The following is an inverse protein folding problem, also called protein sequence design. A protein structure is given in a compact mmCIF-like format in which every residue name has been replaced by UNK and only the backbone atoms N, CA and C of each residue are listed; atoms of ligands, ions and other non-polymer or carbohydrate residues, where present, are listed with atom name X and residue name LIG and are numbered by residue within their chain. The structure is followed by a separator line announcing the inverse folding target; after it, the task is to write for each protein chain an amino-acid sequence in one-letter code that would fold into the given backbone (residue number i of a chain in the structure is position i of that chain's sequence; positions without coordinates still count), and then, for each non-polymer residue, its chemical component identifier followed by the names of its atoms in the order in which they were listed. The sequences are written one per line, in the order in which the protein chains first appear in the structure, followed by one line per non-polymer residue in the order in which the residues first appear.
data_IF_566911056619
#
_entry.id   IF_566911056619
#
_cell.length_a   1.000
_cell.length_b   1.000
_cell.length_c   1.000
_cell.angle_alpha   90.00
_cell.angle_beta   90.00
_cell.angle_gamma   90.00
#
_symmetry.space_group_name_H-M   'P 1'
#
loop_
_entity.id
_entity.type
_entity.pdbx_description
1 polymer ?
#
# COMPACT_ATOMS: atom_id res chain seq x y z
N UNK A 1 -23.65 -49.32 34.35
CA UNK A 1 -22.98 -47.93 34.57
C UNK A 1 -21.35 -48.14 34.47
N UNK A 2 -21.37 -47.26 33.08
CA UNK A 2 -20.32 -46.22 32.93
C UNK A 2 -19.96 -45.62 32.23
N UNK A 3 -20.22 -43.77 32.31
CA UNK A 3 -20.11 -43.04 31.68
C UNK A 3 -18.77 -42.73 30.83
N UNK A 4 -18.32 -42.94 29.86
CA UNK A 4 -17.23 -42.75 28.86
C UNK A 4 -17.21 -40.89 29.09
N UNK A 5 -15.92 -40.64 29.76
CA UNK A 5 -15.49 -39.52 29.43
C UNK A 5 -14.67 -38.99 27.83
N UNK A 6 -15.46 -38.90 26.93
CA UNK A 6 -14.98 -38.29 25.47
C UNK A 6 -14.01 -37.19 25.77
N UNK A 7 -12.84 -36.87 25.63
CA UNK A 7 -12.20 -35.90 25.61
C UNK A 7 -12.10 -35.02 24.18
N UNK A 8 -12.84 -33.58 24.54
CA UNK A 8 -12.57 -32.61 23.52
C UNK A 8 -11.18 -31.93 22.60
N UNK A 9 -10.69 -32.57 22.36
CA UNK A 9 -9.20 -32.50 21.70
C UNK A 9 -9.05 -33.60 20.17
N UNK A 10 -10.04 -34.32 20.30
CA UNK A 10 -9.41 -35.60 19.28
C UNK A 10 -10.49 -35.34 18.19
N UNK A 11 -11.07 -34.46 17.62
CA UNK A 11 -11.96 -34.23 16.26
C UNK A 11 -11.40 -33.25 15.57
N UNK A 12 -10.77 -32.92 14.91
CA UNK A 12 -10.59 -31.78 14.58
C UNK A 12 -9.20 -32.08 13.40
N UNK A 13 -9.74 -33.30 12.49
CA UNK A 13 -8.63 -34.16 11.59
C UNK A 13 -9.38 -34.68 10.77
N UNK A 14 -10.53 -34.63 10.17
CA UNK A 14 -11.30 -35.34 9.40
C UNK A 14 -11.96 -34.73 8.52
N UNK A 15 -12.25 -34.03 7.48
CA UNK A 15 -12.73 -33.55 6.23
C UNK A 15 -12.50 -32.33 5.62
N UNK A 16 -11.58 -31.82 5.72
CA UNK A 16 -10.45 -30.89 4.67
C UNK A 16 -10.09 -31.74 3.61
N UNK A 17 -9.22 -32.66 3.39
CA UNK A 17 -8.44 -32.99 2.61
C UNK A 17 -9.09 -34.21 1.54
N UNK A 18 -10.72 -33.94 1.09
CA UNK A 18 -10.79 -34.88 0.07
C UNK A 18 -12.03 -34.23 -0.70
N UNK A 19 -11.89 -33.28 -1.14
CA UNK A 19 -12.25 -32.34 -1.88
C UNK A 19 -12.16 -31.56 -3.18
N UNK A 20 -11.65 -31.48 -4.69
CA UNK A 20 -11.51 -30.89 -5.18
C UNK A 20 -13.05 -30.15 -6.02
N UNK A 21 -12.96 -29.18 -5.41
CA UNK A 21 -14.43 -27.88 -6.00
C UNK A 21 -13.76 -27.81 -7.42
N UNK A 22 -13.68 -28.60 -8.19
CA UNK A 22 -14.11 -27.93 -9.33
C UNK A 22 -15.37 -27.70 -9.65
N UNK A 23 -15.70 -26.64 -10.26
CA UNK A 23 -16.70 -25.99 -10.88
C UNK A 23 -18.39 -26.56 -10.21
N UNK A 24 -18.27 -25.96 -9.09
CA UNK A 24 -19.86 -25.57 -8.61
C UNK A 24 -19.44 -24.74 -7.04
N UNK A 25 -20.07 -23.38 -7.83
CA UNK A 25 -19.46 -22.13 -6.71
C UNK A 25 -20.59 -21.83 -5.15
N UNK A 26 -20.25 -23.43 -4.61
CA UNK A 26 -21.26 -23.41 -3.83
C UNK A 26 -20.26 -22.70 -1.91
N UNK A 27 -20.69 -21.67 -1.90
CA UNK A 27 -20.63 -20.95 -0.88
C UNK A 27 -20.58 -21.09 0.66
N UNK A 28 -19.69 -21.45 1.22
CA UNK A 28 -19.15 -21.82 2.37
C UNK A 28 -20.02 -20.82 3.58
N UNK A 29 -20.79 -21.04 4.03
CA UNK A 29 -21.90 -20.06 5.37
C UNK A 29 -21.13 -20.69 6.63
N UNK A 30 -20.67 -19.66 7.74
CA UNK A 30 -20.33 -19.41 8.54
C UNK A 30 -21.32 -19.06 9.76
N UNK A 31 -21.77 -19.29 10.95
CA UNK A 31 -22.30 -18.48 11.34
C UNK A 31 -21.18 -16.96 11.83
N UNK A 32 -20.59 -17.53 13.11
CA UNK A 32 -19.81 -16.90 14.31
C UNK A 32 -18.39 -17.76 14.37
N UNK A 33 -17.04 -17.14 14.59
CA UNK A 33 -16.36 -17.60 15.74
C UNK A 33 -16.61 -16.84 16.93
N UNK A 34 -16.01 -17.77 17.79
CA UNK A 34 -15.50 -17.24 19.39
C UNK A 34 -14.49 -17.49 19.80
N UNK A 35 -13.26 -17.05 19.54
CA UNK A 35 -12.01 -17.76 19.67
C UNK A 35 -10.80 -16.47 20.62
N UNK A 36 -11.43 -15.89 21.14
CA UNK A 36 -11.15 -14.53 22.10
C UNK A 36 -10.16 -15.33 23.06
N UNK A 37 -9.19 -15.04 23.00
CA UNK A 37 -7.68 -15.60 23.65
C UNK A 37 -6.82 -16.57 23.76
N UNK A 38 -7.07 -17.35 22.17
CA UNK A 38 -6.65 -18.49 21.95
C UNK A 38 -5.50 -18.35 21.04
N UNK A 39 -5.26 -19.49 20.52
CA UNK A 39 -3.47 -19.70 20.53
C UNK A 39 -4.21 -20.81 19.54
N UNK A 40 -3.55 -20.05 17.91
CA UNK A 40 -3.49 -20.87 16.96
C UNK A 40 -2.23 -21.09 16.64
N UNK A 41 -1.54 -22.50 15.91
CA UNK A 41 0.24 -22.69 15.94
C UNK A 41 0.47 -22.97 14.24
N UNK A 42 -0.89 -23.59 14.02
CA UNK A 42 -1.18 -23.92 12.25
C UNK A 42 -1.70 -22.23 11.56
N UNK A 43 -1.90 -22.46 10.07
CA UNK A 43 -2.43 -21.37 9.31
C UNK A 43 -4.05 -21.43 9.58
N UNK A 44 -4.56 -20.37 9.83
CA UNK A 44 -6.38 -20.11 9.80
C UNK A 44 -6.29 -19.44 8.71
N UNK A 45 -7.32 -20.36 7.56
CA UNK A 45 -7.26 -20.09 6.51
C UNK A 45 -9.58 -20.33 6.15
N UNK A 46 -9.99 -18.65 5.57
CA UNK A 46 -10.86 -18.91 4.92
C UNK A 46 -10.87 -18.56 3.91
N UNK A 47 -11.64 -19.25 2.52
CA UNK A 47 -11.92 -19.10 0.83
C UNK A 47 -13.40 -18.95 0.48
N UNK A 48 -13.64 -18.01 0.09
CA UNK A 48 -15.02 -18.16 -0.57
C UNK A 48 -16.72 -18.13 0.49
N UNK A 49 -16.10 -17.84 1.60
CA UNK A 49 -16.56 -17.93 3.08
C UNK A 49 -17.35 -16.95 3.56
N UNK A 50 -18.87 -17.19 3.71
CA UNK A 50 -19.70 -16.09 4.54
C UNK A 50 -19.99 -16.28 5.97
N UNK A 51 -19.65 -14.97 6.63
CA UNK A 51 -20.17 -14.62 8.03
C UNK A 51 -20.58 -14.07 7.97
N UNK A 52 -22.06 -14.47 8.98
CA UNK A 52 -23.33 -13.69 9.10
C UNK A 52 -23.17 -13.02 10.60
N UNK A 53 -22.81 -13.60 11.24
CA UNK A 53 -22.70 -12.57 12.72
C UNK A 53 -21.63 -12.59 13.21
N UNK A 54 -20.63 -11.75 13.93
CA UNK A 54 -20.02 -11.33 14.30
C UNK A 54 -18.66 -12.50 14.55
N UNK A 55 -17.46 -12.30 14.38
CA UNK A 55 -16.42 -13.20 14.48
C UNK A 55 -15.79 -12.85 15.51
N UNK A 56 -15.06 -13.39 16.80
CA UNK A 56 -14.46 -12.79 17.38
C UNK A 56 -13.30 -13.39 17.63
N UNK A 57 -11.79 -12.75 17.11
CA UNK A 57 -10.95 -13.16 17.60
C UNK A 57 -9.83 -12.19 18.30
N UNK A 58 -10.40 -11.49 19.56
CA UNK A 58 -9.73 -10.84 20.27
C UNK A 58 -8.61 -11.35 21.19
N UNK A 59 -7.42 -10.61 21.16
CA UNK A 59 -6.45 -11.00 22.26
C UNK A 59 -6.00 -12.45 21.75
N UNK A 60 -6.20 -13.07 20.69
CA UNK A 60 -5.85 -14.32 20.07
C UNK A 60 -4.23 -14.22 19.76
N UNK A 61 -3.68 -15.32 19.52
CA UNK A 61 -2.24 -15.47 18.84
C UNK A 61 -1.65 -16.26 17.73
N UNK A 62 -1.96 -15.74 16.44
CA UNK A 62 -1.86 -16.77 15.77
C UNK A 62 -0.48 -16.87 15.31
N UNK A 63 0.20 -18.12 15.42
CA UNK A 63 1.79 -18.22 14.93
C UNK A 63 1.75 -18.85 13.09
N UNK A 64 1.09 -19.31 12.85
CA UNK A 64 0.31 -19.61 11.80
C UNK A 64 -0.32 -18.17 10.46
N UNK A 65 -0.49 -18.25 9.34
CA UNK A 65 -0.64 -17.23 8.30
C UNK A 65 -2.31 -17.45 8.62
N UNK A 66 -2.50 -16.10 8.57
CA UNK A 66 -4.65 -15.48 8.72
C UNK A 66 -5.10 -15.23 7.43
N UNK A 67 -5.64 -16.15 6.81
CA UNK A 67 -6.29 -15.70 5.47
C UNK A 67 -7.85 -15.41 5.25
N UNK A 68 -8.34 -14.55 5.00
CA UNK A 68 -9.93 -14.64 4.48
C UNK A 68 -9.81 -14.15 3.40
N UNK A 69 -9.83 -14.90 1.94
CA UNK A 69 -9.77 -14.60 1.33
C UNK A 69 -11.05 -14.34 0.20
N UNK A 70 -11.52 -13.75 -0.41
CA UNK A 70 -12.96 -13.42 -1.23
C UNK A 70 -14.07 -13.92 -0.21
N UNK A 71 -13.82 -13.49 1.30
CA UNK A 71 -15.18 -13.80 2.05
C UNK A 71 -16.12 -13.02 1.73
N UNK A 72 -17.28 -12.88 3.02
CA UNK A 72 -18.24 -11.95 2.74
C UNK A 72 -18.61 -11.63 4.00
N UNK A 73 -18.31 -10.47 4.70
CA UNK A 73 -17.90 -10.64 6.17
C UNK A 73 -19.22 -9.03 6.78
N UNK A 74 -20.45 -10.05 7.35
CA UNK A 74 -21.83 -8.99 7.81
C UNK A 74 -21.23 -8.01 8.52
N UNK A 75 -21.07 -8.48 9.69
CA UNK A 75 -21.17 -8.14 10.65
C UNK A 75 -19.46 -7.42 11.17
N UNK A 76 -19.05 -7.07 12.63
CA UNK A 76 -17.33 -6.87 12.56
C UNK A 76 -16.64 -8.36 13.24
N UNK A 77 -15.54 -8.27 12.12
CA UNK A 77 -14.23 -9.24 12.66
C UNK A 77 -13.79 -8.86 13.54
N UNK A 78 -13.68 -9.04 14.68
CA UNK A 78 -12.84 -8.55 16.03
C UNK A 78 -11.47 -9.59 15.77
N UNK A 79 -10.23 -8.31 15.62
CA UNK A 79 -8.89 -8.96 15.92
C UNK A 79 -8.32 -7.96 16.99
N UNK A 80 -9.01 -7.36 17.94
CA UNK A 80 -8.32 -6.23 18.66
C UNK A 80 -7.64 -7.16 19.93
N UNK A 81 -6.66 -6.39 20.26
CA UNK A 81 -5.66 -7.16 21.31
C UNK A 81 -4.69 -8.08 20.30
N UNK A 82 -5.46 -8.51 19.30
CA UNK A 82 -4.45 -10.18 18.72
C UNK A 82 -3.20 -9.90 18.23
N UNK A 83 -2.26 -11.25 18.07
CA UNK A 83 -1.21 -10.96 18.14
C UNK A 83 -0.78 -11.90 16.71
N UNK A 84 0.04 -11.27 15.62
CA UNK A 84 0.01 -11.74 14.26
C UNK A 84 1.36 -12.23 14.08
N UNK A 85 2.31 -13.13 14.01
CA UNK A 85 3.02 -13.59 13.62
C UNK A 85 3.58 -13.93 12.06
N UNK A 86 2.70 -13.96 10.96
CA UNK A 86 2.85 -14.56 9.99
C UNK A 86 2.22 -13.59 8.93
N UNK A 87 1.71 -13.53 7.89
CA UNK A 87 1.23 -12.87 6.79
C UNK A 87 -0.36 -12.85 7.32
N UNK A 88 -1.15 -11.83 7.14
CA UNK A 88 -2.78 -11.68 7.57
C UNK A 88 -2.88 -10.93 6.09
N UNK A 89 -3.94 -12.18 5.45
CA UNK A 89 -4.24 -12.01 3.82
C UNK A 89 -6.09 -11.31 4.02
N UNK A 90 -6.22 -10.60 3.75
CA UNK A 90 -7.58 -9.95 4.05
C UNK A 90 -8.40 -10.25 2.20
N UNK A 91 -7.26 -10.12 1.31
CA UNK A 91 -7.83 -10.17 -0.31
C UNK A 91 -9.15 -10.20 -0.98
N UNK A 92 -9.83 -9.17 -1.16
CA UNK A 92 -10.99 -9.33 -2.24
C UNK A 92 -12.03 -9.74 -1.11
N UNK A 93 -12.01 -9.77 0.22
CA UNK A 93 -13.50 -9.58 1.30
C UNK A 93 -13.76 -8.34 1.12
N UNK A 94 -15.26 -8.80 1.26
CA UNK A 94 -16.44 -7.69 1.59
C UNK A 94 -16.55 -7.58 2.63
N UNK A 95 -16.64 -6.18 3.45
CA UNK A 95 -16.58 -5.98 4.61
C UNK A 95 -18.16 -5.35 4.55
N UNK A 96 -19.19 -5.70 5.75
CA UNK A 96 -20.31 -4.58 5.97
C UNK A 96 -20.38 -3.42 7.10
N UNK A 97 -19.40 -3.99 8.33
CA UNK A 97 -19.23 -3.18 9.36
C UNK A 97 -17.55 -3.26 9.70
N UNK A 98 -16.87 -3.69 8.80
CA UNK A 98 -15.45 -3.42 8.81
C UNK A 98 -14.67 -4.57 9.76
N UNK A 99 -13.46 -4.20 10.26
CA UNK A 99 -12.35 -5.03 11.25
C UNK A 99 -11.84 -4.52 11.84
N UNK A 100 -11.93 -4.79 13.33
CA UNK A 100 -11.28 -3.77 14.01
C UNK A 100 -9.86 -4.63 14.76
N UNK A 101 -8.88 -3.92 14.76
CA UNK A 101 -7.58 -4.24 14.87
C UNK A 101 -6.68 -3.24 15.94
N UNK A 102 -7.55 -3.17 16.61
CA UNK A 102 -7.31 -1.95 18.07
C UNK A 102 -6.70 -2.50 18.80
N UNK A 103 -5.45 -2.28 19.14
CA UNK A 103 -4.32 -2.52 19.88
C UNK A 103 -3.38 -3.81 19.32
N UNK A 104 -4.00 -4.50 18.05
CA UNK A 104 -3.49 -5.89 17.58
C UNK A 104 -1.69 -5.58 17.26
N UNK A 105 -1.21 -6.21 17.55
CA UNK A 105 0.38 -6.45 16.82
C UNK A 105 0.72 -7.20 15.49
N UNK A 106 0.54 -6.45 14.78
CA UNK A 106 0.91 -6.46 13.57
C UNK A 106 1.90 -7.45 12.66
N UNK A 107 1.46 -7.78 11.29
CA UNK A 107 2.23 -8.84 10.75
C UNK A 107 3.46 -8.55 10.22
N UNK A 108 4.52 -9.31 9.64
CA UNK A 108 5.37 -8.51 8.38
C UNK A 108 4.68 -8.38 7.20
N UNK A 109 3.52 -8.59 7.17
CA UNK A 109 2.94 -8.41 5.34
C UNK A 109 0.84 -8.40 5.99
N UNK A 110 0.80 -7.29 6.06
CA UNK A 110 -0.78 -7.07 5.55
C UNK A 110 -1.41 -6.91 4.36
N UNK A 111 -2.31 -7.41 3.34
CA UNK A 111 -2.64 -7.78 2.31
C UNK A 111 -4.29 -7.79 2.67
N UNK A 112 -4.63 -6.08 2.09
CA UNK A 112 -5.55 -5.13 2.43
C UNK A 112 -6.06 -5.10 0.79
N UNK A 113 -5.43 -5.85 -0.09
CA UNK A 113 -6.04 -6.12 -1.43
C UNK A 113 -7.31 -6.32 -2.07
N UNK A 114 -8.03 -5.16 -2.70
CA UNK A 114 -9.12 -5.43 -3.25
C UNK A 114 -10.25 -5.72 -2.38
N UNK A 115 -10.22 -4.94 -1.16
CA UNK A 115 -11.38 -4.92 -0.03
C UNK A 115 -12.83 -3.83 -0.97
N UNK A 116 -13.94 -5.21 -0.93
CA UNK A 116 -15.37 -4.35 -1.10
C UNK A 116 -15.90 -3.57 -0.21
N UNK A 117 -15.37 -2.42 0.08
CA UNK A 117 -16.21 -1.61 1.20
C UNK A 117 -17.06 -0.15 1.12
N UNK A 118 -17.97 -0.80 -0.49
CA UNK A 118 -18.35 0.03 -0.85
C UNK A 118 -19.89 0.37 0.25
N UNK A 119 -20.48 -0.69 0.78
CA UNK A 119 -21.40 -0.31 1.68
C UNK A 119 -21.03 -0.68 2.81
N UNK A 120 -19.89 -1.04 3.23
CA UNK A 120 -19.32 -0.48 4.71
C UNK A 120 -20.05 0.40 5.36
N UNK A 121 -20.68 -0.06 6.44
CA UNK A 121 -21.25 1.49 7.55
C UNK A 121 -19.80 1.74 8.78
N UNK A 122 -18.90 0.49 8.71
CA UNK A 122 -18.11 0.80 9.77
C UNK A 122 -16.72 1.07 8.93
N UNK A 123 -15.44 1.05 9.38
CA UNK A 123 -14.31 0.72 8.97
C UNK A 123 -13.27 0.14 9.04
N UNK A 124 -12.30 -0.21 8.59
CA UNK A 124 -11.20 -1.22 9.01
C UNK A 124 -10.40 -0.19 9.86
N UNK A 125 -10.42 -0.37 11.16
CA UNK A 125 -9.72 0.97 11.89
C UNK A 125 -8.03 0.23 12.13
N UNK A 126 -6.34 0.52 11.63
CA UNK A 126 -5.25 0.30 12.28
C UNK A 126 -5.26 1.32 12.34
N UNK A 127 -5.59 2.45 13.37
CA UNK A 127 -4.74 3.68 13.40
C UNK A 127 -4.05 3.72 15.45
N UNK A 128 -5.11 2.49 15.67
CA UNK A 128 -4.59 2.03 17.38
C UNK A 128 -3.38 0.78 17.32
N UNK A 129 -2.89 0.21 16.56
CA UNK A 129 -2.57 -1.07 16.44
C UNK A 129 -0.96 -0.52 17.15
N UNK A 130 -0.61 -1.64 17.61
CA UNK A 130 1.02 -2.05 17.94
C UNK A 130 1.94 -2.57 17.35
N UNK A 131 3.15 -1.56 16.76
CA UNK A 131 4.10 -2.39 16.50
C UNK A 131 4.84 -2.93 16.30
N UNK A 132 5.46 -4.32 16.23
CA UNK A 132 6.23 -5.12 16.06
C UNK A 132 7.67 -5.06 15.59
N UNK A 133 7.93 -4.02 14.32
CA UNK A 133 8.72 -3.74 13.45
C UNK A 133 7.94 -2.96 12.08
N UNK A 134 8.92 -2.81 11.28
CA UNK A 134 7.85 -2.47 9.86
C UNK A 134 7.09 -3.37 9.50
N UNK A 135 5.61 -3.05 8.93
CA UNK A 135 4.65 -3.91 8.36
C UNK A 135 4.49 -3.68 7.28
N UNK A 136 4.33 -4.28 5.88
CA UNK A 136 4.28 -4.05 4.47
C UNK A 136 2.86 -4.46 4.11
N UNK A 137 2.33 -3.26 3.86
CA UNK A 137 0.79 -2.83 3.55
C UNK A 137 0.47 -3.13 2.14
N UNK A 138 -0.46 -4.09 1.47
CA UNK A 138 -0.56 -4.19 -0.06
C UNK A 138 -1.99 -3.33 -0.07
N UNK A 139 -2.49 -2.27 -0.56
CA UNK A 139 -3.91 -1.49 -0.62
C UNK A 139 -4.39 -1.35 -1.77
N UNK A 140 -3.81 -1.80 -2.98
CA UNK A 140 -4.29 -2.16 -4.28
C UNK A 140 -5.51 -2.71 -4.25
N UNK A 141 -6.55 -1.80 -5.54
CA UNK A 141 -7.87 -1.87 -5.31
C UNK A 141 -9.08 -1.84 -4.29
N UNK A 142 -8.37 -1.08 -3.42
CA UNK A 142 -8.99 -0.44 -2.04
C UNK A 142 -9.42 0.23 -1.98
N UNK A 143 -10.62 0.91 -1.62
CA UNK A 143 -10.73 2.24 -1.07
C UNK A 143 -10.28 2.97 0.10
N UNK A 144 -9.45 3.72 0.11
CA UNK A 144 -8.82 4.43 1.65
C UNK A 144 -10.00 4.77 2.22
N UNK A 145 -10.80 5.44 2.03
CA UNK A 145 -12.04 6.65 2.52
C UNK A 145 -12.31 6.19 4.26
N UNK A 146 -12.54 4.11 3.81
CA UNK A 146 -13.21 3.51 5.31
C UNK A 146 -11.62 2.72 5.70
N UNK A 147 -10.24 2.92 5.47
CA UNK A 147 -9.16 2.65 5.94
C UNK A 147 -8.28 3.24 6.45
N UNK A 148 -8.59 3.55 7.54
CA UNK A 148 -7.48 4.42 8.70
C UNK A 148 -6.38 3.57 9.39
N UNK A 149 -5.47 4.61 8.68
CA UNK A 149 -4.04 3.93 9.61
C UNK A 149 -2.85 4.87 9.68
N UNK A 150 -2.59 4.85 10.33
CA UNK A 150 -0.75 5.85 10.88
C UNK A 150 0.40 5.23 9.84
N UNK A 151 0.53 5.85 9.19
CA UNK A 151 1.85 5.19 7.86
C UNK A 151 3.04 5.56 8.80
N UNK A 152 2.90 5.72 9.97
CA UNK A 152 4.29 5.64 10.33
C UNK A 152 5.07 4.20 10.39
N UNK A 153 4.41 3.23 10.65
CA UNK A 153 4.54 1.79 11.00
C UNK A 153 4.53 1.16 9.58
N UNK A 154 3.95 1.30 8.80
CA UNK A 154 3.84 0.79 7.49
C UNK A 154 5.02 0.97 6.34
N UNK A 155 4.80 -0.20 5.76
CA UNK A 155 5.27 0.49 4.13
C UNK A 155 4.78 -0.78 2.86
N UNK A 156 4.41 0.79 1.98
CA UNK A 156 3.99 0.05 0.93
C UNK A 156 4.49 -1.04 0.03
N UNK A 157 3.45 -2.16 -0.53
CA UNK A 157 3.52 -2.99 -1.18
C UNK A 157 2.34 -3.08 -2.33
N UNK A 158 3.21 -3.55 -3.48
CA UNK A 158 2.15 -3.37 -4.69
C UNK A 158 2.50 -4.82 -5.60
N UNK A 159 2.85 -5.87 -4.55
CA UNK A 159 2.96 -7.29 -5.32
C UNK A 159 1.03 -7.58 -5.56
N UNK A 160 1.29 -8.34 -6.57
CA UNK A 160 0.36 -8.97 -7.26
C UNK A 160 -0.80 -8.54 -8.37
N UNK A 161 -0.29 -6.72 -8.60
CA UNK A 161 -1.11 -5.87 -9.32
C UNK A 161 -1.31 -6.71 -10.93
N UNK A 162 -2.63 -6.52 -11.37
CA UNK A 162 -2.81 -7.25 -13.01
C UNK A 162 -3.13 -6.22 -13.70
N UNK A 163 -2.14 -5.81 -14.78
CA UNK A 163 -2.55 -4.91 -15.81
C UNK A 163 -0.95 -4.23 -16.13
N UNK A 164 -1.39 -3.01 -17.21
CA UNK A 164 0.23 -2.71 -17.91
C UNK A 164 1.15 -1.67 -16.23
N UNK A 165 2.27 -2.03 -16.68
CA UNK A 165 3.34 -0.85 -15.35
C UNK A 165 2.89 0.52 -15.64
N UNK A 166 2.31 1.20 -16.46
CA UNK A 166 1.45 2.73 -16.19
C UNK A 166 0.39 2.74 -15.27
N UNK A 167 -0.41 1.41 -15.86
CA UNK A 167 -1.45 1.51 -14.25
C UNK A 167 -1.14 1.50 -13.29
N UNK A 168 -0.16 0.64 -13.17
CA UNK A 168 0.23 0.34 -11.67
C UNK A 168 1.33 1.73 -11.25
N UNK A 169 2.09 2.16 -12.11
CA UNK A 169 2.88 3.30 -12.00
C UNK A 169 1.51 4.88 -10.91
N UNK A 170 0.15 4.52 -11.88
CA UNK A 170 -0.63 5.46 -12.07
C UNK A 170 -1.61 5.29 -10.36
N UNK A 171 -1.95 4.01 -10.74
CA UNK A 171 -2.59 3.26 -9.26
C UNK A 171 -1.88 3.85 -7.82
N UNK A 172 -0.46 3.35 -8.11
CA UNK A 172 0.73 3.91 -7.14
C UNK A 172 0.48 5.34 -6.30
N UNK A 173 0.61 6.10 -7.21
CA UNK A 173 0.51 7.60 -7.43
C UNK A 173 -0.97 8.18 -6.68
N UNK A 174 -2.14 7.36 -6.82
CA UNK A 174 -3.46 7.37 -6.02
C UNK A 174 -3.24 7.44 -4.72
N UNK A 175 -2.65 6.29 -4.54
CA UNK A 175 -2.56 5.67 -3.26
C UNK A 175 -1.44 6.26 -2.28
N UNK A 176 -0.56 6.99 -3.26
CA UNK A 176 -0.09 7.72 -1.90
C UNK A 176 -0.45 9.22 -1.66
N UNK A 177 -1.17 9.75 -2.73
CA UNK A 177 -2.07 10.79 -2.84
C UNK A 177 -2.63 10.58 -1.57
N UNK A 178 -3.64 9.51 -1.51
CA UNK A 178 -5.19 9.61 -1.15
C UNK A 178 -4.68 9.33 0.69
N UNK A 179 -3.49 8.45 0.58
CA UNK A 179 -2.51 8.17 2.64
C UNK A 179 -2.35 9.82 2.56
N UNK A 180 -1.52 10.47 1.97
CA UNK A 180 -1.02 11.69 2.23
C UNK A 180 -2.23 12.79 2.47
N UNK A 181 -3.32 12.91 2.00
CA UNK A 181 -4.53 13.32 2.31
C UNK A 181 -5.20 12.92 3.73
N UNK A 182 -5.01 11.57 4.08
CA UNK A 182 -5.45 11.18 5.19
C UNK A 182 -4.73 11.39 6.20
N UNK A 183 -3.28 11.33 5.81
CA UNK A 183 -2.85 11.36 7.22
C UNK A 183 -2.48 12.80 7.73
N UNK A 184 -2.63 13.91 6.56
CA UNK A 184 -3.21 15.45 7.36
C UNK A 184 -4.30 15.60 8.20
N UNK A 185 -5.52 15.02 7.19
CA UNK A 185 -6.72 14.92 7.80
C UNK A 185 -6.44 14.52 9.62
N UNK A 186 -6.12 13.48 9.48
CA UNK A 186 -5.89 13.00 10.78
C UNK A 186 -4.69 13.31 11.54
N UNK A 187 -4.42 14.38 11.13
CA UNK A 187 -2.94 14.61 12.02
C UNK A 187 -1.86 13.63 12.53
N UNK A 188 -1.57 12.62 11.46
CA UNK A 188 -0.70 11.77 11.61
C UNK A 188 0.59 12.25 11.15
N UNK A 189 1.39 13.18 11.80
CA UNK A 189 2.39 13.77 11.07
C UNK A 189 3.93 13.14 10.87
N UNK A 190 3.86 12.42 11.72
CA UNK A 190 5.16 11.47 11.38
C UNK A 190 4.77 10.56 10.38
N UNK A 191 3.72 10.12 10.31
CA UNK A 191 2.86 9.22 9.16
C UNK A 191 3.46 9.81 7.73
N UNK A 192 2.71 11.45 7.86
CA UNK A 192 2.93 12.19 6.54
C UNK A 192 4.06 12.44 5.91
N UNK A 193 4.73 12.60 7.39
CA UNK A 193 6.19 13.30 6.79
C UNK A 193 6.98 12.16 6.05
N UNK A 194 7.01 10.71 6.51
CA UNK A 194 7.92 9.54 6.31
C UNK A 194 6.84 9.36 4.64
N UNK A 195 5.56 8.94 4.41
CA UNK A 195 5.17 9.50 3.17
C UNK A 195 5.57 10.50 2.10
N UNK A 196 5.42 11.53 2.67
CA UNK A 196 5.63 12.48 1.60
C UNK A 196 6.89 12.38 1.47
N UNK A 197 7.99 11.89 1.97
CA UNK A 197 9.70 11.85 1.78
C UNK A 197 9.80 10.93 0.74
N UNK A 198 8.60 9.55 0.92
CA UNK A 198 8.58 8.38 0.26
C UNK A 198 7.91 8.58 -1.31
N UNK A 199 6.72 9.62 -1.45
CA UNK A 199 6.87 10.04 -2.35
C UNK A 199 6.87 10.88 -3.79
N UNK A 200 7.58 11.79 -2.84
CA UNK A 200 8.50 12.44 -3.35
C UNK A 200 9.95 11.93 -4.07
N UNK A 201 10.55 10.69 -3.90
CA UNK A 201 11.51 10.33 -3.65
C UNK A 201 11.33 9.38 -5.24
N UNK A 202 9.93 8.69 -5.50
CA UNK A 202 9.52 7.94 -6.01
C UNK A 202 9.23 8.52 -7.29
N UNK A 203 7.92 9.65 -7.06
CA UNK A 203 7.34 10.18 -7.97
C UNK A 203 7.50 11.62 -8.11
N UNK A 204 8.98 12.27 -8.47
CA UNK A 204 9.24 13.88 -8.15
C UNK A 204 8.24 14.48 -9.19
N UNK A 205 7.97 14.48 -10.19
CA UNK A 205 7.21 15.45 -10.83
C UNK A 205 5.75 15.65 -10.25
N UNK A 206 5.34 13.84 -10.05
CA UNK A 206 3.88 14.13 -9.34
C UNK A 206 3.38 15.01 -7.66
N UNK A 207 4.73 14.86 -7.21
CA UNK A 207 5.33 15.23 -5.80
C UNK A 207 4.96 16.80 -5.88
N UNK A 208 6.10 17.21 -6.85
CA UNK A 208 6.07 19.07 -7.18
C UNK A 208 4.51 19.40 -7.83
N UNK A 209 3.40 18.82 -7.97
CA UNK A 209 2.51 19.00 -8.82
C UNK A 209 1.27 19.34 -7.61
N UNK A 210 1.65 18.56 -6.31
CA UNK A 210 0.63 19.03 -5.18
C UNK A 210 0.65 19.73 -4.92
N UNK A 211 1.63 20.75 -4.66
CA UNK A 211 1.35 22.26 -4.44
C UNK A 211 1.13 22.95 -4.95
N UNK A 212 0.92 22.50 -6.43
CA UNK A 212 0.06 23.50 -7.48
C UNK A 212 -2.09 23.33 -7.38
N UNK A 213 -2.28 21.75 -6.09
CA UNK A 213 -3.55 21.56 -6.00
C UNK A 213 -4.38 22.56 -4.86
N UNK A 214 -4.88 23.54 -5.27
CA UNK A 214 -5.67 24.53 -4.72
C UNK A 214 -6.56 23.84 -3.51
N UNK A 215 -6.21 24.09 -2.29
CA UNK A 215 -7.06 23.91 -1.11
C UNK A 215 -8.38 23.57 -0.79
N UNK A 216 -9.46 23.79 -2.02
CA UNK A 216 -10.84 23.62 -2.75
C UNK A 216 -11.37 22.08 -2.72
N UNK A 217 -10.68 21.11 -2.82
CA UNK A 217 -10.20 19.65 -3.06
C UNK A 217 -10.41 19.13 -1.71
N UNK A 218 -11.17 19.64 -0.65
CA UNK A 218 -11.70 19.01 0.69
C UNK A 218 -12.93 18.60 0.35
N UNK A 219 -13.13 17.10 0.60
CA UNK A 219 -14.36 16.35 -0.05
C UNK A 219 -15.19 16.71 1.22
N UNK A 220 -16.34 17.26 0.99
CA UNK A 220 -17.22 17.40 2.46
C UNK A 220 -17.30 15.61 2.67
N UNK A 221 -16.99 15.51 4.09
CA UNK A 221 -17.92 14.28 4.55
C UNK A 221 -18.94 14.45 4.97
N UNK A 222 -19.87 13.51 4.55
CA UNK A 222 -21.51 13.52 4.91
C UNK A 222 -21.22 13.73 6.42
N UNK A 223 -21.90 14.93 6.60
CA UNK A 223 -21.76 15.12 8.16
C UNK A 223 -22.90 14.53 8.76
N UNK A 224 -23.87 14.03 7.62
CA UNK A 224 -25.00 13.33 8.90
C UNK A 224 -25.16 12.35 9.44
N UNK A 225 -24.08 11.83 10.29
CA UNK A 225 -23.87 10.83 11.70
C UNK A 225 -22.66 11.43 12.39
N UNK A 226 -22.48 13.04 12.73
CA UNK A 226 -21.77 13.40 13.75
C UNK A 226 -22.07 14.52 14.17
N UNK A 227 -23.40 14.96 14.41
CA UNK A 227 -23.89 15.59 15.58
C UNK A 227 -22.62 16.28 16.12
N UNK A 228 -21.74 17.10 15.74
CA UNK A 228 -21.15 18.14 16.12
C UNK A 228 -21.48 19.95 16.38
N UNK A 229 -22.88 19.51 16.44
CA UNK A 229 -23.69 20.86 16.68
C UNK A 229 -23.89 21.57 17.73
N UNK A 230 -23.66 20.78 19.18
CA UNK A 230 -23.80 21.08 20.29
C UNK A 230 -22.32 21.28 21.12
N UNK A 231 -21.20 21.99 20.74
CA UNK A 231 -20.15 22.88 21.01
C UNK A 231 -19.33 23.89 19.80
N UNK A 232 -20.09 24.72 19.62
CA UNK A 232 -19.84 25.99 19.64
C UNK A 232 -19.79 26.55 20.86
N UNK A 233 -19.52 26.42 21.54
CA UNK A 233 -19.13 27.39 22.58
C UNK A 233 -18.74 28.80 22.05
N UNK A 234 -19.58 29.91 22.42
CA UNK A 234 -19.32 31.38 22.08
C UNK A 234 -19.02 31.65 23.23
N UNK A 235 -17.32 31.11 23.61
CA UNK A 235 -16.99 31.73 24.58
C UNK A 235 -15.48 32.37 23.76
N UNK A 236 -15.31 33.65 23.58
CA UNK A 236 -14.34 34.79 23.10
C UNK A 236 -12.94 34.22 23.77
N UNK A 237 -13.63 34.31 25.57
CA UNK A 237 -12.24 34.09 26.19
C UNK A 237 -11.01 32.46 25.53
N UNK A 238 -11.61 31.47 25.41
CA UNK A 238 -11.40 30.49 25.44
C UNK A 238 -10.60 30.90 23.42
N UNK A 239 -10.91 31.15 22.83
CA UNK A 239 -10.59 31.51 21.05
C UNK A 239 -8.76 32.61 21.90
N UNK A 240 -9.51 33.86 22.94
CA UNK A 240 -7.86 34.29 22.74
C UNK A 240 -7.16 33.07 23.00
N UNK A 241 -6.94 32.82 24.06
CA UNK A 241 -6.19 31.62 24.74
C UNK A 241 -5.81 30.94 24.39
N UNK A 242 -6.27 29.92 23.02
CA UNK A 242 -5.88 29.08 21.91
C UNK A 242 -4.93 29.82 20.82
N UNK A 243 -5.43 30.90 20.84
CA UNK A 243 -4.52 32.33 19.92
C UNK A 243 -3.44 32.64 20.46
N UNK A 244 -3.17 32.75 22.14
CA UNK A 244 -2.49 33.13 22.61
C UNK A 244 -1.15 32.17 22.90
N UNK A 245 -1.75 30.80 23.04
CA UNK A 245 -0.99 29.42 23.04
C UNK A 245 -0.46 29.52 21.83
N UNK A 246 -1.01 29.64 20.52
CA UNK A 246 -0.66 29.20 19.41
C UNK A 246 0.90 30.48 19.28
N UNK A 247 0.66 31.61 19.48
CA UNK A 247 1.83 32.75 18.99
C UNK A 247 2.60 31.96 20.13
N UNK A 248 3.01 31.65 21.02
CA UNK A 248 3.65 31.17 22.07
C UNK A 248 4.52 30.02 21.50
N UNK A 249 3.62 29.30 21.06
CA UNK A 249 4.07 28.13 20.32
C UNK A 249 5.18 28.42 18.77
N UNK A 250 4.54 28.88 18.73
CA UNK A 250 5.46 29.87 17.05
C UNK A 250 6.66 30.40 17.28
N UNK A 251 6.53 31.09 18.44
CA UNK A 251 7.87 31.48 19.06
C UNK A 251 8.89 30.64 19.55
N UNK A 252 8.27 30.02 20.15
CA UNK A 252 9.37 28.82 20.67
C UNK A 252 10.00 27.75 19.28
N UNK A 253 8.89 27.68 18.18
CA UNK A 253 9.32 26.93 16.89
C UNK A 253 10.60 27.57 16.79
N UNK A 254 10.47 28.86 16.55
CA UNK A 254 11.27 29.98 15.58
C UNK A 254 12.84 29.58 16.63
N UNK A 255 12.88 30.18 17.48
CA UNK A 255 13.70 29.88 18.51
C UNK A 255 14.58 28.43 18.52
N UNK A 256 13.87 27.63 18.42
CA UNK A 256 14.21 26.07 18.06
C UNK A 256 15.09 25.89 16.96
N UNK A 257 14.52 26.50 15.75
CA UNK A 257 14.68 26.57 14.08
C UNK A 257 15.99 27.66 14.18
N UNK A 258 16.45 28.64 15.11
CA UNK A 258 17.30 29.27 15.15
C UNK A 258 18.98 28.56 15.76
N UNK A 259 18.57 27.84 17.33
CA UNK A 259 19.11 26.68 17.73
C UNK A 259 19.84 25.74 16.54
N UNK A 260 19.08 24.64 16.21
CA UNK A 260 19.36 23.84 14.96
C UNK A 260 19.93 24.54 13.83
N UNK A 261 19.84 25.78 13.32
CA UNK A 261 20.92 26.72 12.18
C UNK A 261 22.13 26.93 12.54
N UNK A 262 22.43 27.38 14.21
CA UNK A 262 23.46 27.61 14.75
C UNK A 262 24.15 26.32 15.13
N UNK A 263 23.90 25.47 15.52
CA UNK A 263 24.59 24.21 16.11
C UNK A 263 24.67 23.49 14.62
N UNK A 264 23.98 23.50 13.52
CA UNK A 264 24.34 23.20 12.10
C UNK A 264 25.47 23.68 11.70
N UNK A 265 25.79 25.00 11.59
CA UNK A 265 27.19 26.29 11.30
C UNK A 265 28.40 25.37 12.60
N UNK A 266 28.15 25.35 13.70
CA UNK A 266 29.18 25.28 14.08
C UNK A 266 29.53 23.87 13.70
N UNK A 267 29.17 22.90 13.33
CA UNK A 267 29.62 21.53 12.61
C UNK A 267 29.75 21.37 11.54
N UNK A 268 29.80 22.31 10.75
CA UNK A 268 30.29 22.57 9.13
C UNK A 268 31.67 22.94 9.26
N UNK A 269 32.06 24.03 10.23
CA UNK A 269 33.28 24.82 10.92
C UNK A 269 34.22 24.19 11.29
N UNK A 270 33.57 22.83 11.71
CA UNK A 270 34.91 21.72 12.30
C UNK A 270 35.12 21.03 11.32
N UNK A 271 33.98 20.57 10.78
CA UNK A 271 34.49 19.83 9.44
C UNK A 271 35.47 20.70 8.31
N UNK A 272 35.40 21.98 7.98
CA UNK A 272 36.08 22.79 7.08
C UNK A 272 37.62 22.38 8.00
N UNK A 273 37.50 22.72 9.05
CA UNK A 273 39.23 22.90 10.37
C UNK A 273 39.98 21.32 9.79
N UNK A 274 38.63 20.68 10.21
CA UNK A 274 39.41 18.52 9.99
C UNK A 274 39.75 18.69 8.65
N UNK A 275 39.29 19.13 7.60
CA UNK A 275 39.71 18.75 6.27
C UNK A 275 40.77 19.79 5.52
N UNK A 276 41.20 20.64 6.50
CA UNK A 276 42.43 21.28 6.07
C UNK A 276 43.56 21.35 6.71
N UNK A 277 43.01 20.70 7.68
CA UNK A 277 44.35 19.77 9.01
C UNK A 277 44.68 18.67 8.28
N UNK A 278 43.91 18.04 7.04
CA UNK A 278 43.62 16.76 6.64
C UNK A 278 44.94 17.14 5.20
N UNK A 279 44.54 18.09 4.43
CA UNK A 279 45.31 18.53 3.60
C UNK A 279 46.45 19.41 3.31
N UNK A 280 46.81 19.98 4.81
CA UNK A 280 48.39 20.24 5.00
C UNK A 280 49.18 19.23 5.78
N UNK A 281 48.28 18.08 6.07
CA UNK A 281 49.33 16.58 6.45
C UNK A 281 49.84 16.49 4.78
N UNK A 282 49.17 16.12 4.18
CA UNK A 282 49.08 15.40 2.92
C UNK A 282 50.50 16.25 2.01
N UNK A 283 50.61 17.62 2.57
CA UNK A 283 51.36 18.49 1.40
C UNK A 283 52.58 18.30 2.42
N UNK A 284 52.88 17.73 3.93
CA UNK A 284 53.88 17.74 4.52
C UNK A 284 54.79 16.46 4.53
N UNK A 285 53.69 15.17 3.90
CA UNK A 285 54.49 14.29 3.35
C UNK A 285 54.76 13.79 2.09
N UNK A 286 54.09 14.53 1.30
CA UNK A 286 54.67 14.63 -0.55
C UNK A 286 56.17 14.55 -0.29
N UNK A 287 57.38 15.54 0.66
CA UNK A 287 58.49 15.40 -0.05
C UNK A 287 59.19 14.22 0.64
N UNK A 288 58.86 13.47 0.98
CA UNK A 288 59.40 12.30 1.91
C UNK A 288 58.84 11.09 0.83
N UNK A 289 58.20 10.91 0.04
CA UNK A 289 57.67 9.48 -0.73
C UNK A 289 58.52 9.57 -1.85
N UNK A 290 59.54 10.06 -2.12
CA UNK A 290 60.45 9.80 -3.50
C UNK A 290 61.46 9.04 -3.45
N UNK A 291 61.49 8.30 -2.51
CA UNK A 291 62.76 6.97 -2.89
C UNK A 291 62.02 5.44 -3.79
N UNK A 292 62.00 4.96 -4.64
CA UNK A 292 61.43 3.60 -5.59
C UNK A 292 62.45 2.75 -5.29
N UNK A 293 62.42 1.23 -4.49
CA UNK A 293 63.40 0.25 -5.07
C UNK A 293 62.55 -0.47 -6.27
N UNK A 294 63.79 -0.93 -7.41
CA UNK A 294 63.35 -1.40 -8.21
C UNK A 294 63.42 -2.91 -8.48
N UNK A 295 62.35 -3.82 -9.00
CA UNK A 295 62.59 -5.03 -8.59
C UNK A 295 61.61 -5.20 -9.80
N UNK A 296 62.17 -6.15 -10.81
CA UNK A 296 61.60 -6.71 -12.03
C UNK A 296 60.27 -7.70 -12.02
N UNK A 297 59.85 -8.07 -13.17
CA UNK A 297 58.18 -8.61 -13.71
C UNK A 297 58.51 -10.51 -13.46
N UNK A 298 57.95 -11.07 -12.86
CA UNK A 298 57.75 -12.55 -13.45
C UNK A 298 56.01 -12.95 -13.66
N UNK A 299 56.31 -14.16 -14.86
CA UNK A 299 54.57 -13.83 -15.88
C UNK A 299 53.62 -14.43 -15.34
N UNK A 300 52.45 -13.50 -16.19
CA UNK A 300 51.20 -13.86 -15.94
C UNK A 300 50.94 -14.67 -16.30
N UNK A 301 50.27 -15.99 -16.02
CA UNK A 301 49.30 -16.97 -16.62
C UNK A 301 47.64 -16.61 -16.41
N UNK A 302 47.26 -16.44 -18.06
CA UNK A 302 45.81 -16.51 -18.46
C UNK A 302 45.18 -17.77 -18.31
N UNK A 303 44.28 -17.77 -16.71
CA UNK A 303 43.02 -18.60 -16.96
C UNK A 303 41.95 -18.31 -18.13
N UNK A 304 41.55 -18.97 -19.13
CA UNK A 304 40.46 -18.89 -20.12
C UNK A 304 38.92 -19.49 -19.18
N UNK A 305 38.16 -19.54 -19.29
CA UNK A 305 36.79 -19.70 -18.73
C UNK A 305 35.72 -19.98 -20.44
N UNK A 306 35.83 -21.80 -20.83
CA UNK A 306 34.71 -21.84 -21.77
C UNK A 306 33.45 -22.10 -21.14
N UNK A 307 32.35 -21.35 -21.78
CA UNK A 307 30.92 -21.56 -21.69
C UNK A 307 30.55 -22.64 -22.02
N UNK A 308 29.74 -24.03 -21.13
CA UNK A 308 29.43 -25.05 -22.58
C UNK A 308 27.95 -24.36 -22.90
N UNK A 309 27.54 -24.29 -23.87
CA UNK A 309 26.01 -24.51 -24.67
C UNK A 309 25.32 -25.31 -24.29
N UNK A 310 24.15 -25.03 -23.69
CA UNK A 310 22.71 -26.13 -23.12
C UNK A 310 22.28 -26.10 -24.62
N UNK A 311 22.27 -26.69 -25.86
CA UNK A 311 20.70 -26.76 -26.88
C UNK A 311 19.70 -27.39 -26.35
N UNK A 312 18.65 -26.79 -26.11
CA UNK A 312 17.05 -27.40 -25.80
C UNK A 312 16.62 -26.26 -27.17
N UNK A 313 16.36 -26.70 -28.10
CA UNK A 313 15.21 -26.01 -28.95
C UNK A 313 13.82 -25.89 -28.71
N UNK A 314 12.98 -24.53 -28.17
CA UNK A 314 11.60 -24.17 -28.24
C UNK A 314 10.53 -24.06 -29.50
N UNK A 315 9.91 -24.88 -29.68
CA UNK A 315 8.88 -24.96 -30.46
C UNK A 315 8.26 -23.76 -30.37
N UNK A 316 7.92 -22.90 -31.54
CA UNK A 316 7.63 -21.57 -32.26
C UNK A 316 6.43 -21.89 -33.14
N UNK A 317 5.48 -21.76 -32.01
CA UNK A 317 4.28 -21.48 -33.19
C UNK A 317 4.50 -20.47 -34.07
N UNK A 318 4.10 -20.53 -35.67
CA UNK A 318 4.47 -19.13 -36.39
C UNK A 318 3.51 -18.85 -36.30
N UNK A 319 3.87 -17.27 -36.14
CA UNK A 319 2.84 -16.40 -35.74
C UNK A 319 2.83 -15.57 -36.91
N UNK A 320 1.46 -15.47 -38.19
CA UNK A 320 1.26 -14.94 -38.87
C UNK A 320 1.77 -13.57 -38.97
N UNK A 321 2.63 -13.64 -39.88
CA UNK A 321 3.28 -12.13 -40.54
C UNK A 321 2.16 -11.24 -41.07
N UNK A 322 1.66 -10.04 -40.04
CA UNK A 322 1.11 -9.20 -40.97
C UNK A 322 1.95 -7.92 -41.68
N UNK A 323 1.91 -7.78 -43.10
CA UNK A 323 2.66 -6.98 -43.25
C UNK A 323 2.69 -5.20 -42.93
N UNK A 324 3.81 -4.94 -42.76
CA UNK A 324 4.53 -3.27 -41.70
C UNK A 324 3.39 -2.40 -42.02
N UNK A 325 3.11 -2.25 -43.69
CA UNK A 325 2.41 -1.15 -44.12
C UNK A 325 0.82 -1.34 -43.96
N UNK A 326 0.23 -2.98 -43.77
CA UNK A 326 -0.87 -3.13 -43.56
C UNK A 326 -1.18 -2.63 -42.31
N UNK A 327 -0.49 -2.84 -41.25
CA UNK A 327 -0.44 -2.31 -39.75
C UNK A 327 -0.65 -0.86 -39.46
N UNK A 328 0.75 -0.24 -40.88
CA UNK A 328 0.85 1.51 -40.17
C UNK A 328 -0.65 1.75 -40.63
N UNK A 329 -1.06 1.21 -41.81
CA UNK A 329 -2.28 1.93 -42.84
C UNK A 329 -3.83 1.89 -41.66
N UNK A 330 -3.93 0.87 -41.17
CA UNK A 330 -4.89 -0.10 -39.72
C UNK A 330 -4.79 0.91 -38.74
N UNK A 331 -3.11 1.50 -38.09
CA UNK A 331 -2.89 2.72 -37.28
C UNK A 331 -3.63 3.98 -37.92
N UNK A 332 -3.51 4.14 -38.95
CA UNK A 332 -3.39 6.20 -39.83
C UNK A 332 -4.83 5.36 -39.33
N UNK A 333 -5.90 4.71 -40.27
CA UNK A 333 -7.67 5.12 -40.10
C UNK A 333 -7.91 5.07 -39.16
N UNK A 334 -7.11 4.02 -37.85
CA UNK A 334 -7.77 4.25 -36.11
C UNK A 334 -7.53 5.77 -35.87
N UNK A 335 -6.20 6.57 -36.14
CA UNK A 335 -6.27 7.77 -35.26
C UNK A 335 -7.20 8.80 -36.10
N UNK A 336 -7.35 8.68 -37.43
CA UNK A 336 -8.71 9.73 -37.99
C UNK A 336 -10.34 9.31 -37.60
N UNK A 337 -9.99 8.02 -37.49
CA UNK A 337 -11.70 7.94 -36.42
C UNK A 337 -11.86 8.31 -35.05
N UNK A 338 -10.47 8.36 -34.66
CA UNK A 338 -10.54 8.97 -32.58
C UNK A 338 -10.60 10.06 -32.65
N UNK A 339 -10.12 10.83 -33.78
CA UNK A 339 -10.56 12.40 -34.24
C UNK A 339 -11.99 12.83 -34.46
N UNK A 340 -12.14 12.07 -34.37
CA UNK A 340 -14.02 12.48 -34.63
C UNK A 340 -14.70 12.42 -33.12
N UNK A 341 -13.97 11.78 -32.88
CA UNK A 341 -14.85 10.92 -30.92
C UNK A 341 -14.65 12.78 -29.93
N UNK A 342 -15.77 12.80 -30.11
CA UNK A 342 -16.54 14.11 -29.23
C UNK A 342 -16.50 13.16 -27.71
N UNK A 343 -16.00 13.93 -26.66
CA UNK A 343 -15.95 13.31 -25.11
C UNK A 343 -17.09 14.00 -24.55
N UNK A 344 -18.02 13.36 -24.00
CA UNK A 344 -18.91 13.61 -23.05
C UNK A 344 -18.84 14.59 -21.50
N UNK A 345 -19.08 15.40 -21.33
CA UNK A 345 -18.85 16.85 -20.28
C UNK A 345 -18.57 15.60 -18.56
N UNK A 346 -19.26 14.61 -18.34
CA UNK A 346 -19.35 13.93 -17.41
C UNK A 346 -18.93 12.77 -17.48
N UNK A 347 -17.56 11.56 -16.65
CA UNK A 347 -17.05 10.96 -17.15
C UNK A 347 -17.37 9.66 -16.03
N UNK A 348 -18.15 10.31 -14.70
CA UNK A 348 -18.57 9.39 -13.89
C UNK A 348 -19.94 8.74 -13.93
N UNK A 349 -20.75 8.72 -15.12
CA UNK A 349 -21.75 8.15 -15.34
C UNK A 349 -21.34 7.76 -16.85
N UNK A 350 -21.01 6.47 -16.96
CA UNK A 350 -21.19 5.39 -18.07
C UNK A 350 -22.62 6.02 -18.97
N UNK A 351 -22.71 6.83 -19.13
CA UNK A 351 -23.72 7.02 -19.78
C UNK A 351 -24.02 6.05 -21.54
N UNK A 352 -25.10 5.22 -21.79
CA UNK A 352 -25.25 4.68 -22.99
C UNK A 352 -24.97 5.10 -23.85
N UNK A 353 -25.22 6.25 -24.18
CA UNK A 353 -24.34 7.17 -25.87
C UNK A 353 -22.77 7.06 -25.65
N UNK A 354 -22.02 6.54 -24.83
CA UNK A 354 -20.67 6.30 -24.91
C UNK A 354 -20.81 5.08 -25.80
N UNK A 355 -21.44 4.04 -25.16
CA UNK A 355 -21.19 2.65 -25.61
C UNK A 355 -21.94 2.99 -26.88
N UNK A 356 -22.66 3.52 -27.29
CA UNK A 356 -23.53 3.32 -28.80
C UNK A 356 -22.38 4.11 -29.53
N UNK A 357 -21.78 5.21 -29.15
CA UNK A 357 -20.47 5.48 -30.22
C UNK A 357 -19.15 4.98 -30.29
N UNK A 358 -19.48 4.36 -29.59
CA UNK A 358 -18.08 3.16 -29.45
C UNK A 358 -18.33 2.11 -30.04
N UNK A 359 -19.73 1.65 -30.29
CA UNK A 359 -20.16 0.27 -31.16
C UNK A 359 -19.99 1.09 -32.76
N UNK A 360 -20.99 2.37 -32.87
CA UNK A 360 -20.65 2.87 -33.99
C UNK A 360 -19.59 2.86 -34.74
N UNK A 361 -18.35 2.80 -33.97
CA UNK A 361 -17.07 3.30 -34.54
C UNK A 361 -16.69 2.19 -35.01
N UNK A 362 -17.11 1.05 -34.33
CA UNK A 362 -16.40 -0.46 -34.68
C UNK A 362 -17.07 -1.02 -35.84
N UNK A 363 -18.12 -0.60 -36.05
CA UNK A 363 -19.30 -0.86 -37.30
C UNK A 363 -18.73 0.12 -38.37
N UNK A 364 -18.25 1.12 -38.41
CA UNK A 364 -17.56 1.93 -39.73
C UNK A 364 -16.05 1.02 -39.63
N UNK A 365 -15.96 0.66 -38.75
CA UNK A 365 -14.38 -0.73 -39.38
C UNK A 365 -14.70 -2.24 -39.77
N UNK A 366 -15.58 -2.59 -39.77
CA UNK A 366 -16.25 -3.82 -41.01
C UNK A 366 -15.85 -3.71 -41.91
N UNK A 367 -15.13 -4.65 -42.72
CA UNK A 367 -15.01 -4.49 -44.04
C UNK A 367 -16.34 -4.27 -44.80
N UNK A 368 -16.56 -3.86 -45.75
CA UNK A 368 -18.13 -4.07 -46.36
C UNK A 368 -17.60 -4.94 -47.06
N UNK A 369 -18.99 -6.39 -46.98
CA UNK A 369 -18.88 -7.56 -47.69
C UNK A 369 -19.47 -7.00 -49.31
#
# INVERSE_FOLDING_TARGET
MLKYLISKQFLFLLTFWWLTPMANGQQVIVNQFKYAGKRFYRDVQFTNTRFYEASNFSKTRFHGRVRFMNCYIKKTLDFSGATFRKTVDLSGTTFRMGADFTHARLPQKLILRDLNLKDCKGTIDLSKVRPRGRCSINLLGTDLNKVKLNYAYFKLSFEGFEGTSEALLDTQKQIYKALLRQQKALMFHQGYSKLSKEFARKFPKAYDSLGSLKEYDVFVVDETDFSAENYLMDDKSLKEEIMETINKLEKVQKVRLRKAKSEQASKVGEKIFAIALIVALLLFIFPFAYKRPKTKPSPIQKKSYQTQVVTSTPNYIKQKKVPQRKAQDMVTKGNRLWRTYRRSKNVLEESEEFWQAYEQLLEKRKPKT
#
